data_IF_315900709403
#
_entry.id   IF_315900709403
#
_cell.length_a   1.000
_cell.length_b   1.000
_cell.length_c   1.000
_cell.angle_alpha   90.00
_cell.angle_beta   90.00
_cell.angle_gamma   90.00
#
_symmetry.space_group_name_H-M   'P 1'
#
loop_
_entity.id
_entity.type
_entity.pdbx_description
1 polymer ?
#
# COMPACT_ATOMS: atom_id res chain seq x y z
N UNK A 1 20.44 9.49 16.90
CA UNK A 1 20.43 8.57 15.79
C UNK A 1 18.68 7.66 16.08
N UNK A 2 18.72 7.20 17.44
CA UNK A 2 17.98 6.29 17.86
C UNK A 2 16.04 6.79 18.07
N UNK A 3 16.63 7.84 18.53
CA UNK A 3 15.13 8.33 18.98
C UNK A 3 14.71 9.19 17.36
N UNK A 4 15.11 9.71 16.25
CA UNK A 4 14.63 9.87 15.15
C UNK A 4 14.07 8.62 14.44
N UNK A 5 15.22 7.52 14.38
CA UNK A 5 14.70 6.19 14.11
C UNK A 5 13.22 5.78 14.58
N UNK A 6 13.19 5.79 16.18
CA UNK A 6 12.24 6.12 16.78
C UNK A 6 10.60 6.26 16.71
N UNK A 7 10.69 7.95 15.99
CA UNK A 7 10.11 8.41 15.69
C UNK A 7 9.58 8.14 14.41
N UNK A 8 10.51 8.23 13.46
CA UNK A 8 10.16 7.68 11.88
C UNK A 8 9.40 6.28 11.57
N UNK A 9 9.79 5.30 13.22
CA UNK A 9 8.88 4.10 12.51
C UNK A 9 7.57 4.31 13.31
N UNK A 10 7.71 4.73 14.48
CA UNK A 10 5.85 4.99 15.44
C UNK A 10 5.18 5.72 14.14
N UNK A 11 5.69 6.72 13.25
CA UNK A 11 5.04 7.66 11.91
C UNK A 11 4.68 6.46 11.18
N UNK A 12 5.37 5.49 10.98
CA UNK A 12 5.40 4.39 9.61
C UNK A 12 4.03 3.83 10.14
N UNK A 13 4.20 2.80 11.63
CA UNK A 13 3.26 1.84 11.71
C UNK A 13 1.69 2.69 12.26
N UNK A 14 1.87 4.08 12.53
CA UNK A 14 0.91 4.58 12.47
C UNK A 14 -0.32 4.94 11.10
N UNK A 15 0.73 5.10 10.40
CA UNK A 15 -0.06 5.18 8.85
C UNK A 15 -0.15 3.94 7.93
N UNK A 16 0.45 3.08 8.60
CA UNK A 16 0.53 1.83 8.02
C UNK A 16 0.92 0.34 9.12
N UNK A 17 -0.47 -0.04 9.58
CA UNK A 17 -0.43 -0.70 10.72
C UNK A 17 0.76 -1.65 10.87
N UNK A 18 0.14 -2.77 9.40
CA UNK A 18 1.33 -3.46 9.19
C UNK A 18 2.67 -3.75 9.17
N UNK A 19 3.30 -2.46 8.66
CA UNK A 19 4.80 -2.15 9.17
C UNK A 19 5.17 -2.50 10.74
N UNK A 20 3.93 -2.71 11.61
CA UNK A 20 4.67 -2.89 12.82
C UNK A 20 5.23 -4.21 13.21
N UNK A 21 5.26 -5.36 12.28
CA UNK A 21 6.19 -6.30 12.08
C UNK A 21 7.46 -6.36 12.03
N UNK A 22 7.87 -4.97 11.25
CA UNK A 22 9.59 -5.01 11.70
C UNK A 22 10.29 -4.10 12.72
N UNK A 23 9.20 -3.99 14.21
CA UNK A 23 9.59 -3.46 15.00
C UNK A 23 10.52 -4.72 15.98
N UNK A 24 10.35 -5.67 15.90
CA UNK A 24 11.26 -6.65 16.24
C UNK A 24 12.71 -6.85 15.51
N UNK A 25 12.08 -6.81 14.27
CA UNK A 25 13.62 -6.87 13.69
C UNK A 25 14.54 -5.79 13.67
N UNK A 26 13.93 -4.52 13.84
CA UNK A 26 14.44 -3.30 14.26
C UNK A 26 15.29 -3.43 15.32
N UNK A 27 14.53 -3.55 16.45
CA UNK A 27 14.94 -3.99 17.65
C UNK A 27 15.90 -4.57 18.36
N UNK A 28 16.13 -5.77 17.09
CA UNK A 28 17.20 -6.98 17.19
C UNK A 28 18.16 -5.92 16.38
N UNK A 29 17.95 -5.27 15.08
CA UNK A 29 19.15 -4.44 14.17
C UNK A 29 20.06 -3.56 15.31
N UNK A 30 19.57 -3.13 15.98
CA UNK A 30 19.59 -1.94 17.03
C UNK A 30 20.88 -2.51 18.19
N UNK A 31 20.19 -3.56 18.43
CA UNK A 31 21.60 -4.68 19.77
C UNK A 31 22.90 -5.29 18.83
N UNK A 32 22.20 -5.85 17.22
CA UNK A 32 23.48 -6.09 16.64
C UNK A 32 24.55 -5.22 16.13
N UNK A 33 23.76 -4.17 15.49
CA UNK A 33 24.56 -2.86 15.27
C UNK A 33 25.73 -2.25 16.06
N UNK A 34 24.82 -2.08 17.80
CA UNK A 34 25.75 -0.95 18.53
C UNK A 34 27.18 -1.92 18.73
N UNK A 35 27.92 -0.60 18.89
CA UNK A 35 29.14 -0.52 19.05
C UNK A 35 29.63 -0.89 20.54
N UNK A 36 29.18 -1.19 21.73
CA UNK A 36 29.05 -1.46 22.98
C UNK A 36 27.64 -1.87 23.52
N UNK A 37 27.94 -2.66 24.74
CA UNK A 37 26.74 -2.90 25.45
C UNK A 37 25.86 -1.72 26.05
N UNK A 38 26.76 -1.12 26.77
CA UNK A 38 25.92 0.27 27.02
C UNK A 38 25.38 1.20 25.63
N UNK A 39 25.83 1.25 24.72
CA UNK A 39 25.09 1.84 23.36
C UNK A 39 24.16 1.12 22.96
N UNK A 40 24.05 0.08 23.38
CA UNK A 40 22.65 -1.37 22.41
C UNK A 40 21.67 -1.09 23.50
N UNK A 41 21.76 -0.88 24.97
CA UNK A 41 20.89 -1.31 25.79
C UNK A 41 20.25 0.52 25.50
N UNK A 42 21.01 1.61 25.55
CA UNK A 42 20.90 2.96 25.37
C UNK A 42 19.79 3.38 24.63
N UNK A 43 20.40 2.57 23.10
CA UNK A 43 19.37 2.56 21.51
C UNK A 43 18.28 2.09 21.67
N UNK A 44 18.21 0.90 22.34
CA UNK A 44 17.11 0.23 22.48
C UNK A 44 15.63 0.89 23.08
N UNK A 45 16.30 1.34 24.40
CA UNK A 45 15.45 2.04 25.48
C UNK A 45 14.83 3.41 24.70
N UNK A 46 15.92 4.08 23.94
CA UNK A 46 15.44 5.22 23.04
C UNK A 46 14.55 4.86 22.51
N UNK A 47 14.75 3.85 21.52
CA UNK A 47 13.80 3.47 20.38
C UNK A 47 12.45 2.84 20.96
N UNK A 48 12.18 2.24 21.78
CA UNK A 48 11.34 1.98 22.66
C UNK A 48 10.40 3.01 23.48
N UNK A 49 10.87 3.72 24.22
CA UNK A 49 10.53 4.81 24.92
C UNK A 49 9.75 5.87 24.16
N UNK A 50 10.84 6.14 22.40
CA UNK A 50 9.79 7.32 21.60
C UNK A 50 8.70 6.76 20.86
N UNK A 51 8.81 5.37 20.48
CA UNK A 51 7.54 4.86 19.98
C UNK A 51 6.47 4.49 21.40
N UNK A 52 6.73 4.17 22.74
CA UNK A 52 5.60 4.63 23.22
C UNK A 52 5.35 5.63 23.96
N UNK A 53 5.99 7.06 23.98
CA UNK A 53 5.58 8.17 23.97
C UNK A 53 4.65 8.49 22.48
N UNK A 54 5.01 8.29 21.06
CA UNK A 54 4.16 8.84 20.26
C UNK A 54 3.03 7.92 20.43
N UNK A 55 3.01 6.64 20.17
CA UNK A 55 1.87 5.85 20.71
C UNK A 55 1.06 6.22 21.87
N UNK A 56 1.25 6.40 22.90
CA UNK A 56 0.83 7.37 23.92
C UNK A 56 -0.13 8.57 23.83
N UNK A 57 0.80 9.24 22.83
CA UNK A 57 0.05 10.83 22.90
C UNK A 57 -0.66 9.92 21.51
N UNK A 58 -0.73 9.30 20.49
CA UNK A 58 -2.06 9.06 19.22
C UNK A 58 -3.28 8.17 19.96
N UNK A 59 -2.77 7.18 21.50
CA UNK A 59 -3.40 6.88 21.96
C UNK A 59 -4.48 7.91 22.55
N UNK A 60 -3.78 8.94 23.14
CA UNK A 60 -4.71 10.04 24.47
C UNK A 60 -5.10 11.28 23.13
N UNK A 61 -5.09 11.11 22.04
CA UNK A 61 -5.89 12.18 20.81
C UNK A 61 -6.54 11.41 20.80
N UNK A 62 -6.89 10.10 20.48
CA UNK A 62 -8.31 9.12 20.32
C UNK A 62 -8.96 9.32 21.16
N UNK A 63 -8.21 8.90 22.45
CA UNK A 63 -9.64 9.08 23.34
C UNK A 63 -10.12 10.13 24.00
N UNK A 64 -9.49 10.89 23.70
CA UNK A 64 -10.15 12.90 23.73
C UNK A 64 -11.20 13.03 22.59
N UNK A 65 -10.74 12.13 21.72
CA UNK A 65 -12.02 12.67 20.57
C UNK A 65 -13.12 11.62 21.29
N UNK A 66 -13.16 11.28 22.26
CA UNK A 66 -13.96 10.15 22.12
C UNK A 66 -14.47 10.29 24.19
N UNK A 67 -14.05 11.31 24.43
CA UNK A 67 -14.48 11.53 25.95
C UNK A 67 -13.82 11.00 26.85
N UNK A 68 -12.72 10.21 26.30
CA UNK A 68 -11.94 9.45 27.48
C UNK A 68 -12.93 8.20 27.59
N UNK A 69 -13.53 7.54 27.07
CA UNK A 69 -14.11 6.46 26.97
C UNK A 69 -13.57 5.04 26.34
N UNK A 70 -12.71 3.94 27.76
CA UNK A 70 -11.86 3.49 27.34
C UNK A 70 -12.75 2.20 26.77
N UNK A 71 -14.39 1.88 27.04
CA UNK A 71 -15.29 1.10 26.59
C UNK A 71 -15.47 1.12 25.12
N UNK A 72 -15.84 2.01 24.86
CA UNK A 72 -16.05 2.46 23.43
C UNK A 72 -14.55 2.56 22.32
N UNK A 73 -13.62 2.47 23.31
CA UNK A 73 -12.27 2.50 22.41
C UNK A 73 -12.15 0.71 22.27
N UNK A 74 -12.11 0.24 23.08
CA UNK A 74 -11.90 -1.42 23.19
C UNK A 74 -13.58 -1.61 22.27
N UNK A 75 -14.20 -1.72 22.43
CA UNK A 75 -15.46 -1.81 21.21
C UNK A 75 -15.00 -1.18 19.78
N UNK A 76 -14.68 -0.23 19.74
CA UNK A 76 -14.64 0.05 18.15
C UNK A 76 -13.30 -0.75 17.98
N UNK A 77 -12.55 -1.33 18.22
CA UNK A 77 -11.06 -1.92 18.06
C UNK A 77 -11.25 -3.10 17.97
N UNK A 78 -12.29 -3.91 18.63
CA UNK A 78 -13.12 -5.32 18.17
C UNK A 78 -14.15 -5.14 17.16
N UNK A 79 -14.79 -4.29 17.08
CA UNK A 79 -15.46 -3.88 15.36
C UNK A 79 -14.36 -4.37 14.54
N UNK A 80 -13.13 -3.42 14.44
CA UNK A 80 -12.38 -3.51 13.19
C UNK A 80 -11.64 -4.67 13.27
N UNK A 81 -11.25 -5.45 14.32
CA UNK A 81 -10.29 -6.72 14.39
C UNK A 81 -11.56 -8.28 13.86
N UNK A 82 -12.75 -8.23 14.09
CA UNK A 82 -13.58 -8.62 13.33
C UNK A 82 -14.28 -8.28 12.01
N UNK A 83 -13.55 -7.56 11.07
CA UNK A 83 -14.24 -7.28 9.71
C UNK A 83 -14.16 -8.15 9.47
N UNK A 84 -15.30 -8.74 8.48
CA UNK A 84 -14.83 -10.15 7.47
C UNK A 84 -13.74 -9.94 6.46
N UNK A 85 -13.35 -9.12 6.48
CA UNK A 85 -12.31 -8.68 5.21
C UNK A 85 -10.35 -9.20 5.77
N UNK A 86 -11.09 -9.31 7.43
CA UNK A 86 -9.87 -9.75 7.92
C UNK A 86 -9.91 -11.00 9.03
N UNK A 87 -10.95 -11.16 8.84
CA UNK A 87 -11.54 -12.35 9.40
C UNK A 87 -11.41 -13.70 8.56
N UNK A 88 -10.41 -14.19 8.51
CA UNK A 88 -10.06 -15.71 7.27
C UNK A 88 -8.99 -16.38 8.12
N UNK A 89 -9.57 -17.62 8.39
CA UNK A 89 -8.46 -18.91 8.42
C UNK A 89 -7.44 -18.53 7.76
N UNK A 90 -6.36 -19.56 8.44
CA UNK A 90 -5.15 -19.78 8.02
C UNK A 90 -5.34 -20.71 6.54
N UNK A 91 -6.25 -21.45 6.59
CA UNK A 91 -6.96 -22.64 5.34
C UNK A 91 -7.23 -21.77 4.05
N UNK A 92 -7.96 -20.89 4.56
CA UNK A 92 -8.42 -19.81 3.43
C UNK A 92 -6.90 -18.96 2.69
N UNK A 93 -6.39 -18.93 3.84
CA UNK A 93 -5.48 -18.29 3.16
C UNK A 93 -4.62 -19.15 2.21
N UNK A 94 -4.32 -20.35 2.74
CA UNK A 94 -3.85 -21.15 2.08
C UNK A 94 -4.12 -21.54 0.44
N UNK A 95 -5.40 -22.10 0.80
CA UNK A 95 -6.53 -21.83 -0.79
C UNK A 95 -5.98 -21.05 -1.97
N UNK A 96 -6.16 -19.65 -1.53
CA UNK A 96 -6.24 -18.62 -2.21
C UNK A 96 -4.54 -18.72 -2.79
N UNK A 97 -3.48 -18.68 -1.47
CA UNK A 97 -2.48 -18.65 -2.10
C UNK A 97 -2.14 -19.88 -3.02
N UNK A 98 -2.36 -20.93 -2.25
CA UNK A 98 -2.10 -22.21 -3.66
C UNK A 98 -2.89 -22.36 -5.46
N UNK A 99 -4.20 -21.44 -4.87
CA UNK A 99 -4.98 -21.00 -6.87
C UNK A 99 -4.16 -20.22 -7.68
N UNK A 100 -3.60 -19.01 -7.04
CA UNK A 100 -3.16 -18.30 -7.20
C UNK A 100 -1.19 -18.67 -7.78
N UNK A 101 -0.75 -19.26 -7.22
CA UNK A 101 0.50 -20.03 -7.25
C UNK A 101 0.98 -19.98 -8.99
N UNK A 102 -0.29 -21.27 -9.79
CA UNK A 102 -0.10 -21.37 -10.99
C UNK A 102 -0.52 -20.42 -12.00
N UNK A 103 -0.56 -18.94 -11.52
CA UNK A 103 -0.22 -17.96 -12.68
C UNK A 103 0.97 -17.28 -11.70
N UNK A 104 1.41 -17.30 -10.87
CA UNK A 104 2.84 -16.59 -10.61
C UNK A 104 3.57 -17.51 -11.87
N UNK A 105 3.54 -18.38 -11.14
CA UNK A 105 4.91 -19.64 -11.64
C UNK A 105 4.33 -19.56 -13.52
N UNK A 106 3.47 -19.42 -14.12
CA UNK A 106 3.18 -19.28 -15.74
C UNK A 106 3.39 -17.83 -15.92
N UNK A 107 3.54 -16.76 -15.06
CA UNK A 107 4.45 -15.41 -15.54
C UNK A 107 5.96 -15.57 -15.12
N UNK A 108 6.44 -16.15 -14.41
CA UNK A 108 7.95 -15.95 -14.43
C UNK A 108 8.90 -17.21 -14.72
N UNK A 109 8.56 -18.48 -15.13
CA UNK A 109 9.05 -19.71 -15.38
C UNK A 109 10.06 -19.61 -16.78
N UNK A 110 9.86 -18.33 -17.57
CA UNK A 110 10.73 -18.27 -18.92
C UNK A 110 12.04 -17.97 -18.25
N UNK A 111 11.34 -16.76 -17.36
CA UNK A 111 13.01 -15.98 -17.07
C UNK A 111 13.36 -16.35 -15.95
N UNK A 112 13.21 -17.66 -14.92
CA UNK A 112 14.01 -18.62 -14.46
C UNK A 112 14.59 -19.80 -14.95
N UNK A 113 14.09 -19.87 -16.42
CA UNK A 113 14.56 -21.36 -17.23
C UNK A 113 15.84 -20.23 -18.15
N UNK A 114 15.78 -19.02 -18.19
CA UNK A 114 16.70 -18.27 -19.16
C UNK A 114 17.90 -18.05 -18.19
N UNK A 115 17.48 -17.45 -16.64
CA UNK A 115 18.17 -17.44 -15.83
C UNK A 115 19.39 -18.03 -15.59
N UNK A 116 18.32 -19.49 -14.59
CA UNK A 116 19.51 -20.72 -14.65
C UNK A 116 20.20 -21.61 -15.76
N UNK A 117 20.24 -20.97 -17.60
CA UNK A 117 20.79 -22.12 -18.73
C UNK A 117 21.95 -20.65 -18.77
N UNK A 118 21.39 -19.38 -18.27
CA UNK A 118 22.92 -18.78 -18.57
C UNK A 118 23.71 -18.40 -17.34
N UNK A 119 23.30 -19.04 -16.24
CA UNK A 119 24.66 -19.32 -15.43
C UNK A 119 25.03 -20.94 -15.56
N UNK A 120 23.98 -22.03 -15.81
CA UNK A 120 24.99 -23.26 -16.21
C UNK A 120 25.87 -23.02 -17.23
N UNK A 121 25.55 -22.46 -18.52
CA UNK A 121 26.70 -22.08 -19.10
C UNK A 121 27.47 -21.19 -18.71
N UNK A 122 27.76 -20.26 -18.11
CA UNK A 122 28.72 -19.63 -17.38
C UNK A 122 29.76 -20.72 -16.37
N UNK A 123 28.80 -21.90 -15.88
CA UNK A 123 29.72 -22.72 -15.21
C UNK A 123 30.46 -23.67 -16.28
N UNK A 124 29.59 -24.13 -17.16
CA UNK A 124 30.62 -24.81 -18.77
C UNK A 124 31.65 -24.09 -18.88
N UNK A 125 31.24 -23.16 -19.60
CA UNK A 125 32.27 -22.36 -19.97
C UNK A 125 33.94 -21.52 -18.89
N UNK A 126 33.88 -22.17 -17.46
CA UNK A 126 35.25 -22.42 -17.39
C UNK A 126 35.49 -21.04 -15.80
N UNK A 127 33.75 -20.35 -15.31
CA UNK A 127 33.64 -19.98 -13.84
C UNK A 127 33.65 -20.83 -12.65
N UNK A 128 34.62 -21.63 -12.10
CA UNK A 128 34.97 -22.48 -11.30
C UNK A 128 34.19 -21.48 -9.93
N UNK A 129 33.18 -21.90 -9.88
CA UNK A 129 32.58 -20.78 -8.62
C UNK A 129 32.24 -21.92 -7.71
N UNK A 130 31.90 -21.93 -6.48
CA UNK A 130 31.19 -22.86 -5.67
C UNK A 130 29.60 -23.01 -6.03
N UNK A 131 28.74 -23.67 -5.42
CA UNK A 131 27.39 -24.36 -6.15
C UNK A 131 26.33 -22.50 -5.73
N UNK A 132 26.89 -22.09 -4.48
CA UNK A 132 26.54 -20.79 -3.92
C UNK A 132 25.93 -19.63 -4.67
N UNK A 133 27.53 -19.14 -5.48
CA UNK A 133 27.61 -18.09 -6.05
C UNK A 133 27.19 -18.16 -7.52
N UNK A 134 27.35 -19.63 -7.70
CA UNK A 134 26.72 -19.94 -9.20
C UNK A 134 24.71 -19.73 -8.97
N UNK A 135 23.98 -20.07 -8.04
CA UNK A 135 22.77 -19.53 -7.59
C UNK A 135 22.61 -17.76 -7.59
N UNK A 136 23.19 -17.42 -7.04
CA UNK A 136 23.60 -15.93 -6.78
C UNK A 136 23.35 -15.60 -8.49
N UNK A 137 24.26 -15.81 -9.15
CA UNK A 137 24.12 -15.45 -10.59
C UNK A 137 22.56 -16.03 -11.23
N UNK A 138 21.88 -17.14 -10.94
CA UNK A 138 20.93 -17.67 -11.35
C UNK A 138 20.11 -16.89 -11.42
N UNK A 139 20.28 -16.82 -9.89
CA UNK A 139 18.40 -15.57 -9.28
C UNK A 139 18.63 -13.87 -9.70
N UNK A 140 20.19 -13.27 -9.81
CA UNK A 140 20.19 -11.47 -10.55
C UNK A 140 19.40 -12.41 -12.25
N UNK A 141 20.30 -13.13 -13.01
CA UNK A 141 19.62 -13.09 -14.22
C UNK A 141 18.01 -13.32 -14.79
N UNK A 142 17.67 -14.17 -13.48
CA UNK A 142 16.00 -14.34 -13.32
C UNK A 142 15.40 -13.21 -13.57
N UNK A 143 15.65 -12.24 -12.20
CA UNK A 143 15.29 -10.79 -11.75
C UNK A 143 15.59 -9.58 -13.00
N UNK A 144 16.97 -10.06 -13.80
CA UNK A 144 16.96 -9.51 -14.72
C UNK A 144 15.91 -9.46 -15.98
N UNK A 145 15.80 -10.90 -16.57
CA UNK A 145 14.77 -11.13 -17.31
C UNK A 145 13.64 -10.89 -17.23
N UNK A 146 13.09 -10.98 -15.51
CA UNK A 146 12.25 -10.57 -15.34
C UNK A 146 11.66 -9.11 -15.53
N UNK A 147 12.41 -8.56 -15.55
CA UNK A 147 12.76 -6.82 -15.66
C UNK A 147 12.64 -6.37 -16.93
N UNK A 148 13.04 -7.16 -17.76
CA UNK A 148 12.61 -7.23 -19.46
C UNK A 148 11.15 -7.28 -19.89
N UNK A 149 10.88 -8.88 -18.94
CA UNK A 149 9.14 -9.09 -19.55
C UNK A 149 8.45 -8.29 -18.87
N UNK A 150 8.25 -7.91 -17.97
CA UNK A 150 7.45 -6.68 -17.09
C UNK A 150 7.21 -5.50 -18.05
N UNK A 151 8.75 -4.86 -18.38
CA UNK A 151 8.76 -4.05 -19.43
C UNK A 151 7.92 -3.78 -20.61
N UNK A 152 8.38 -5.39 -21.29
CA UNK A 152 7.93 -5.13 -22.51
C UNK A 152 6.22 -5.73 -22.49
N UNK A 153 5.70 -6.40 -21.64
CA UNK A 153 4.66 -6.79 -21.28
C UNK A 153 3.53 -4.98 -21.13
N UNK A 154 4.34 -5.02 -20.05
CA UNK A 154 3.74 -3.39 -20.01
C UNK A 154 3.64 -2.44 -20.84
N UNK A 155 4.04 -2.39 -21.75
CA UNK A 155 4.31 -1.46 -23.30
C UNK A 155 3.34 -2.22 -24.41
N UNK A 156 2.93 -3.38 -24.62
CA UNK A 156 2.05 -4.19 -25.23
C UNK A 156 0.94 -4.07 -24.55
N UNK A 157 0.52 -4.32 -23.30
CA UNK A 157 -0.87 -4.62 -22.68
C UNK A 157 -1.33 -3.65 -21.50
N UNK A 158 -0.58 -2.31 -22.10
CA UNK A 158 -0.85 -1.46 -20.71
C UNK A 158 -1.34 -1.87 -19.09
N UNK A 159 -0.92 -2.89 -18.81
CA UNK A 159 -1.36 -3.15 -17.55
C UNK A 159 -0.16 -3.18 -16.64
N UNK A 160 -0.16 -2.78 -15.23
CA UNK A 160 0.58 -2.76 -14.36
C UNK A 160 1.26 -3.87 -13.73
N UNK A 161 2.28 -4.67 -14.36
CA UNK A 161 3.02 -6.24 -14.24
C UNK A 161 4.18 -5.82 -13.48
N UNK A 162 4.77 -4.85 -12.92
CA UNK A 162 6.06 -4.61 -12.66
C UNK A 162 6.36 -5.63 -11.27
N UNK A 163 4.99 -5.92 -10.67
CA UNK A 163 5.26 -6.27 -9.04
C UNK A 163 5.59 -7.74 -9.28
N UNK A 164 5.70 -8.42 -10.29
CA UNK A 164 6.36 -9.56 -10.10
C UNK A 164 7.60 -10.17 -10.50
N UNK A 165 8.41 -8.51 -10.70
CA UNK A 165 9.81 -8.59 -10.57
C UNK A 165 10.35 -8.38 -9.07
N UNK A 166 9.77 -7.89 -8.36
CA UNK A 166 10.41 -7.82 -7.25
C UNK A 166 10.28 -8.64 -5.73
N UNK A 167 9.78 -10.09 -5.93
CA UNK A 167 10.00 -11.33 -5.20
C UNK A 167 11.65 -11.58 -5.69
N UNK A 168 11.89 -11.69 -7.03
CA UNK A 168 13.29 -12.14 -7.98
C UNK A 168 13.98 -11.15 -7.39
N UNK A 169 14.28 -9.83 -7.67
CA UNK A 169 15.20 -8.85 -6.43
C UNK A 169 15.08 -9.05 -5.45
N UNK A 170 14.13 -8.87 -4.57
CA UNK A 170 14.55 -9.44 -3.26
C UNK A 170 15.13 -10.69 -2.81
N UNK A 171 14.60 -11.49 -3.45
CA UNK A 171 15.35 -12.60 -3.49
C UNK A 171 16.87 -12.75 -3.60
N UNK A 172 17.25 -12.57 -4.71
CA UNK A 172 18.45 -12.17 -5.08
C UNK A 172 19.51 -11.49 -4.78
N UNK A 173 18.83 -10.72 -3.78
CA UNK A 173 18.96 -9.65 -3.15
C UNK A 173 19.82 -10.32 -1.72
N UNK A 174 18.64 -11.02 -0.87
CA UNK A 174 18.87 -11.73 0.19
C UNK A 174 19.42 -12.48 0.13
N UNK A 175 20.01 -13.49 -1.21
CA UNK A 175 21.01 -14.48 -1.50
C UNK A 175 22.71 -13.94 -1.58
N UNK A 176 22.40 -12.85 -1.99
CA UNK A 176 23.66 -11.90 -2.12
C UNK A 176 24.32 -11.28 -0.57
N UNK A 177 23.38 -10.91 0.25
CA UNK A 177 23.84 -10.91 2.04
C UNK A 177 24.26 -12.08 1.92
N UNK A 178 23.76 -13.30 1.99
CA UNK A 178 23.99 -14.42 2.49
C UNK A 178 25.78 -15.28 1.98
N UNK A 179 25.69 -15.08 0.96
CA UNK A 179 27.13 -15.69 0.26
C UNK A 179 28.08 -14.48 0.68
N UNK A 180 27.36 -13.49 0.85
CA UNK A 180 28.69 -12.35 1.61
C UNK A 180 28.86 -12.01 2.87
N UNK A 181 28.18 -12.77 3.68
CA UNK A 181 27.82 -12.89 5.37
C UNK A 181 29.13 -12.54 5.91
N UNK A 182 30.40 -13.34 5.43
CA UNK A 182 31.53 -13.03 6.02
C UNK A 182 32.60 -11.63 5.49
N UNK A 183 31.93 -11.53 3.98
CA UNK A 183 32.70 -10.30 3.92
C UNK A 183 32.23 -8.98 4.42
N UNK A 184 30.74 -9.13 4.05
CA UNK A 184 30.00 -8.15 4.73
C UNK A 184 30.54 -7.34 6.06
N UNK A 185 31.07 -8.00 7.56
CA UNK A 185 31.48 -7.60 8.44
C UNK A 185 32.13 -6.69 7.97
N UNK A 186 32.84 -6.37 6.90
CA UNK A 186 34.10 -5.29 7.19
C UNK A 186 33.19 -3.77 6.23
N UNK A 187 31.97 -3.96 5.92
CA UNK A 187 31.58 -3.10 5.33
C UNK A 187 30.03 -2.54 6.01
N UNK A 188 30.22 -1.15 6.75
CA UNK A 188 28.91 -0.88 7.62
C UNK A 188 27.72 -0.55 7.26
N UNK A 189 27.58 -0.09 5.94
CA UNK A 189 26.24 0.34 5.11
C UNK A 189 26.00 -1.10 4.64
N UNK A 190 26.50 -2.26 4.27
CA UNK A 190 25.63 -3.30 3.73
C UNK A 190 25.01 -3.77 5.03
N UNK A 191 25.56 -3.91 6.27
CA UNK A 191 25.17 -4.82 7.53
C UNK A 191 23.76 -3.63 7.59
N UNK A 192 24.28 -2.15 7.59
CA UNK A 192 23.16 -1.48 7.68
C UNK A 192 21.60 -1.75 6.46
N UNK A 193 22.08 -1.85 5.66
CA UNK A 193 20.58 -2.02 4.14
C UNK A 193 20.45 -3.49 4.83
N UNK A 194 21.15 -4.41 5.25
CA UNK A 194 20.10 -5.75 5.49
C UNK A 194 19.11 -5.66 6.34
N UNK A 195 19.65 -4.75 7.70
CA UNK A 195 19.22 -5.09 8.92
C UNK A 195 18.71 -3.96 9.19
N UNK A 196 18.27 -2.87 8.50
CA UNK A 196 17.60 -1.82 8.96
C UNK A 196 16.56 -1.52 7.25
N UNK A 197 16.92 -2.53 6.43
CA UNK A 197 16.46 -2.35 4.94
C UNK A 197 15.74 -3.75 4.83
N UNK A 198 16.40 -4.42 4.24
CA UNK A 198 15.91 -5.93 3.59
C UNK A 198 15.36 -6.73 4.40
N UNK A 199 15.77 -6.92 5.65
CA UNK A 199 14.85 -7.65 6.93
C UNK A 199 13.61 -7.14 7.61
N UNK A 200 13.77 -6.04 7.56
CA UNK A 200 12.21 -5.22 8.13
C UNK A 200 11.46 -5.31 6.99
N UNK A 201 11.76 -5.08 5.91
CA UNK A 201 10.65 -5.27 4.63
C UNK A 201 10.39 -6.88 4.52
N UNK A 202 11.03 -7.67 4.78
CA UNK A 202 10.59 -9.30 4.55
C UNK A 202 9.56 -9.55 5.85
N UNK A 203 9.86 -8.87 6.59
CA UNK A 203 9.15 -9.22 8.24
C UNK A 203 7.74 -8.33 7.81
N UNK A 204 7.84 -7.18 7.55
CA UNK A 204 6.01 -6.73 7.35
C UNK A 204 5.85 -6.91 5.94
N UNK A 205 6.52 -7.26 4.93
CA UNK A 205 5.75 -8.47 3.48
C UNK A 205 5.22 -9.64 4.21
N UNK A 206 5.68 -10.76 4.88
CA UNK A 206 5.16 -11.73 5.17
C UNK A 206 4.09 -11.24 6.26
N UNK A 207 3.91 -10.28 7.07
CA UNK A 207 2.97 -10.17 8.33
C UNK A 207 1.62 -9.83 7.24
N UNK A 208 1.66 -9.06 5.84
CA UNK A 208 0.96 -8.45 5.09
C UNK A 208 0.53 -9.99 4.53
N UNK A 209 1.05 -10.45 4.03
CA UNK A 209 0.66 -11.87 3.33
C UNK A 209 -0.39 -12.76 4.20
N UNK A 210 0.44 -12.83 5.64
CA UNK A 210 -0.57 -13.61 6.43
C UNK A 210 -1.54 -12.54 7.22
N UNK A 211 -2.13 -11.92 7.32
CA UNK A 211 -3.09 -10.27 7.46
C UNK A 211 -4.00 -10.36 6.81
N UNK A 212 -3.62 -10.09 5.61
CA UNK A 212 -4.92 -9.94 4.41
C UNK A 212 -5.18 -11.02 3.73
N UNK A 213 -6.28 -10.74 2.92
CA UNK A 213 -6.27 -11.65 1.51
C UNK A 213 -6.41 -11.15 0.22
N UNK A 214 -5.20 -9.81 0.20
CA UNK A 214 -4.42 -9.01 -0.89
C UNK A 214 -4.36 -10.29 -1.85
N UNK A 215 -4.59 -10.43 -3.30
CA UNK A 215 -3.88 -11.25 -4.00
C UNK A 215 -2.44 -11.37 -3.93
N UNK A 216 -1.96 -12.35 -4.16
CA UNK A 216 -0.21 -12.81 -4.06
C UNK A 216 0.69 -11.71 -4.82
N UNK A 217 -0.10 -11.48 -6.71
CA UNK A 217 0.80 -10.85 -6.89
C UNK A 217 0.60 -9.58 -6.64
N UNK A 218 -0.72 -9.06 -6.31
CA UNK A 218 -0.66 -7.43 -5.44
C UNK A 218 0.25 -7.28 -4.14
N UNK A 219 0.60 -8.08 -3.52
CA UNK A 219 0.99 -8.09 -2.26
C UNK A 219 2.57 -8.05 -2.46
N UNK A 220 3.03 -8.64 -3.87
CA UNK A 220 4.67 -8.50 -4.27
C UNK A 220 5.09 -7.32 -4.21
N UNK A 221 4.47 -6.43 -4.86
CA UNK A 221 4.40 -4.87 -4.32
C UNK A 221 5.28 -4.07 -3.14
N UNK A 222 4.98 -5.11 -1.87
CA UNK A 222 5.87 -4.39 -0.59
C UNK A 222 7.28 -5.17 -0.47
N UNK A 223 7.42 -5.92 -1.56
CA UNK A 223 8.85 -6.56 -1.63
C UNK A 223 9.90 -5.19 -2.37
N UNK A 224 9.13 -4.36 -2.66
CA UNK A 224 10.55 -3.22 -3.45
C UNK A 224 11.11 -2.80 -2.68
N UNK A 225 11.12 -2.58 -1.52
CA UNK A 225 11.94 -1.95 -0.46
C UNK A 225 12.96 -2.94 -0.41
N UNK A 226 12.54 -4.26 0.10
CA UNK A 226 13.92 -5.26 0.05
C UNK A 226 14.28 -5.45 -1.21
N UNK A 227 13.73 -5.43 -2.27
CA UNK A 227 14.60 -5.36 -3.62
C UNK A 227 15.44 -4.22 -3.86
N UNK A 228 15.07 -2.81 -3.68
CA UNK A 228 15.80 -1.63 -3.76
C UNK A 228 17.17 -2.31 -2.67
N UNK A 229 17.13 -2.62 -1.57
CA UNK A 229 18.04 -3.05 -0.63
C UNK A 229 18.94 -4.25 -1.20
N UNK A 230 18.75 -4.73 -1.22
CA UNK A 230 19.66 -5.98 -2.34
C UNK A 230 20.21 -5.91 -3.65
N UNK A 231 19.70 -5.06 -4.38
CA UNK A 231 20.49 -4.50 -5.51
C UNK A 231 21.69 -3.41 -4.99
N UNK A 232 21.31 -2.35 -4.02
CA UNK A 232 22.32 -1.84 -3.60
C UNK A 232 23.23 -2.38 -2.97
N UNK A 233 22.47 -3.21 -1.80
CA UNK A 233 24.11 -4.13 -1.84
C UNK A 233 24.99 -5.08 -2.65
N UNK A 234 24.59 -5.26 -3.74
CA UNK A 234 25.13 -6.15 -5.01
C UNK A 234 26.13 -4.75 -5.89
N UNK A 235 25.72 -3.64 -5.51
CA UNK A 235 26.35 -2.09 -6.45
C UNK A 235 27.24 -1.77 -5.27
N UNK A 236 26.83 -2.28 -4.16
CA UNK A 236 28.41 -1.85 -3.43
C UNK A 236 29.38 -3.17 -2.65
N UNK A 237 29.50 -4.05 -3.69
CA UNK A 237 30.29 -4.92 -4.06
C UNK A 237 31.71 -4.93 -3.77
N UNK A 238 32.72 -4.88 -2.97
CA UNK A 238 33.69 -4.77 -2.45
C UNK A 238 34.98 -5.05 -3.73
N UNK A 239 35.86 -4.09 -4.37
CA UNK A 239 36.66 -4.32 -5.34
C UNK A 239 36.10 -5.26 -6.76
N UNK A 240 34.78 -4.29 -7.13
CA UNK A 240 33.89 -4.95 -8.46
C UNK A 240 35.03 -5.17 -10.04
N UNK A 241 34.92 -5.74 -10.61
CA UNK A 241 35.26 -5.68 -11.92
C UNK A 241 34.96 -4.93 -12.36
N UNK A 242 35.50 -4.73 -13.51
CA UNK A 242 34.41 -3.67 -14.54
C UNK A 242 33.37 -4.13 -14.91
N UNK A 243 33.57 -5.65 -15.39
CA UNK A 243 32.38 -6.02 -15.85
C UNK A 243 31.14 -6.41 -14.58
N UNK A 244 31.52 -6.36 -13.05
CA UNK A 244 30.67 -6.65 -12.29
C UNK A 244 29.87 -5.00 -12.05
N UNK A 245 30.42 -3.97 -12.26
CA UNK A 245 30.10 -2.80 -11.76
C UNK A 245 28.93 -2.53 -13.06
N UNK A 246 29.60 -2.96 -14.88
CA UNK A 246 28.16 -3.02 -15.55
C UNK A 246 27.53 -3.63 -15.48
N UNK A 247 27.34 -4.97 -15.01
CA UNK A 247 26.27 -6.05 -14.38
C UNK A 247 25.41 -5.29 -14.17
N UNK A 248 26.09 -5.15 -12.34
CA UNK A 248 25.33 -4.60 -11.30
C UNK A 248 24.54 -3.27 -11.89
N UNK A 249 25.13 -2.29 -12.55
CA UNK A 249 24.56 -0.92 -13.37
C UNK A 249 23.17 -1.30 -14.37
N UNK A 250 23.34 -2.02 -15.38
CA UNK A 250 22.17 -2.75 -16.14
C UNK A 250 21.03 -3.46 -15.19
N UNK A 251 21.28 -4.44 -14.12
CA UNK A 251 20.15 -4.86 -12.88
C UNK A 251 19.11 -3.94 -12.31
N UNK A 252 20.66 -2.30 -11.67
CA UNK A 252 19.67 -1.28 -11.65
C UNK A 252 19.05 -0.52 -12.49
N UNK A 253 19.47 -0.06 -13.53
CA UNK A 253 18.88 0.26 -14.53
C UNK A 253 17.31 -0.34 -15.66
N UNK A 254 17.30 -1.75 -15.30
CA UNK A 254 16.34 -2.67 -15.60
C UNK A 254 15.34 -2.68 -14.46
N UNK A 255 15.81 -2.54 -12.87
CA UNK A 255 14.76 -2.68 -12.07
C UNK A 255 14.46 -0.91 -12.10
N UNK A 256 14.61 -0.18 -12.77
CA UNK A 256 13.90 1.63 -12.31
C UNK A 256 13.43 1.62 -13.67
N UNK A 257 13.96 0.84 -15.06
CA UNK A 257 12.71 0.85 -15.89
C UNK A 257 11.68 0.44 -15.93
N UNK A 258 11.54 -0.75 -15.29
CA UNK A 258 10.61 -1.77 -14.57
C UNK A 258 9.57 -1.12 -13.82
N UNK A 259 10.30 -0.53 -13.13
CA UNK A 259 9.19 0.84 -12.23
C UNK A 259 8.93 1.69 -13.24
N UNK A 260 9.61 2.49 -13.74
CA UNK A 260 9.32 3.76 -14.15
C UNK A 260 7.74 3.37 -15.63
N UNK A 261 8.68 2.91 -16.55
CA UNK A 261 7.76 2.49 -17.86
C UNK A 261 6.04 2.22 -17.98
N UNK A 262 6.07 1.52 -16.76
CA UNK A 262 4.91 1.29 -16.62
C UNK A 262 4.06 2.47 -15.60
N UNK A 263 4.60 2.97 -14.63
CA UNK A 263 3.72 4.47 -14.23
C UNK A 263 3.62 5.29 -15.85
N UNK A 264 4.69 5.44 -16.72
CA UNK A 264 4.74 6.42 -17.73
C UNK A 264 3.15 6.10 -18.74
N UNK A 265 3.58 4.91 -18.63
CA UNK A 265 1.92 4.09 -19.95
C UNK A 265 1.34 4.32 -19.28
N UNK A 266 1.12 4.01 -17.90
CA UNK A 266 -0.06 4.50 -17.15
C UNK A 266 -0.73 6.03 -17.21
N UNK A 267 0.14 6.99 -17.02
CA UNK A 267 -0.16 8.04 -16.96
C UNK A 267 -0.67 8.45 -18.09
N UNK A 268 0.34 8.05 -19.63
CA UNK A 268 0.18 8.87 -20.46
C UNK A 268 -1.03 8.12 -21.83
N UNK A 269 -1.18 6.81 -21.43
CA UNK A 269 -2.09 5.68 -22.10
C UNK A 269 -3.44 5.04 -21.71
N UNK A 270 -3.42 4.87 -20.03
CA UNK A 270 -4.50 4.42 -20.11
C UNK A 270 -5.19 5.12 -18.81
N UNK A 271 -4.32 5.93 -18.28
CA UNK A 271 -4.80 6.30 -16.91
C UNK A 271 -5.20 5.52 -15.62
N UNK A 272 -5.42 6.00 -14.60
CA UNK A 272 -5.63 4.94 -13.38
C UNK A 272 -6.68 6.07 -12.72
N UNK A 273 -8.06 5.15 -12.76
CA UNK A 273 -9.34 5.30 -12.55
C UNK A 273 -9.86 7.27 -12.31
N UNK A 274 -9.00 7.30 -14.17
CA UNK A 274 -9.13 8.24 -14.78
C UNK A 274 -8.96 8.42 -16.23
N UNK A 275 -9.57 9.80 -17.03
CA UNK A 275 -8.74 9.56 -18.62
C UNK A 275 -7.04 9.92 -18.20
N UNK A 276 -6.39 9.16 -19.62
CA UNK A 276 -5.25 9.28 -20.16
C UNK A 276 -5.00 10.63 -20.05
N UNK A 277 -3.71 10.94 -19.23
CA UNK A 277 -3.18 13.21 -19.43
C UNK A 277 -3.03 13.27 -20.87
N UNK A 278 -3.51 12.35 -22.19
CA UNK A 278 -3.36 13.33 -23.32
C UNK A 278 -4.56 13.13 -23.94
N UNK A 279 -5.55 12.70 -23.69
CA UNK A 279 -7.13 12.79 -23.37
C UNK A 279 -7.68 13.69 -22.18
N UNK A 280 -7.11 14.41 -21.45
CA UNK A 280 -7.60 15.14 -20.32
C UNK A 280 -8.06 16.59 -21.00
N UNK A 281 -8.95 16.51 -20.77
CA UNK A 281 -9.58 17.97 -21.15
C UNK A 281 -9.56 18.71 -19.63
N UNK A 282 -8.90 19.61 -18.93
CA UNK A 282 -8.33 20.54 -18.05
C UNK A 282 -9.33 21.57 -17.97
N UNK A 283 -10.26 21.30 -16.48
CA UNK A 283 -11.50 22.04 -16.43
C UNK A 283 -11.05 22.60 -14.87
N UNK A 284 -11.01 24.20 -15.21
CA UNK A 284 -10.94 24.66 -13.57
C UNK A 284 -12.08 24.57 -12.68
N UNK A 285 -11.11 24.02 -11.38
CA UNK A 285 -12.58 24.19 -10.39
C UNK A 285 -13.29 25.51 -9.91
N UNK A 286 -14.09 26.15 -9.37
CA UNK A 286 -14.05 27.44 -9.79
C UNK A 286 -14.50 27.83 -8.56
N UNK A 287 -15.11 26.65 -6.97
CA UNK A 287 -16.47 26.91 -5.92
C UNK A 287 -15.36 25.96 -5.03
N UNK A 288 -15.92 25.84 -4.29
CA UNK A 288 -15.42 24.93 -2.94
C UNK A 288 -14.06 24.54 -2.63
N UNK A 289 -13.03 23.83 -1.64
CA UNK A 289 -12.19 23.81 -1.12
C UNK A 289 -10.90 24.20 -2.11
N UNK A 290 -11.64 22.96 -3.41
CA UNK A 290 -10.64 22.83 -4.98
C UNK A 290 -10.31 24.19 -5.17
N UNK A 291 -11.43 24.94 -5.39
CA UNK A 291 -11.30 26.15 -6.21
C UNK A 291 -9.94 26.66 -6.40
N UNK A 292 -10.07 27.14 -7.89
CA UNK A 292 -8.45 27.19 -8.55
C UNK A 292 -7.28 26.09 -8.89
N UNK A 293 -7.65 25.05 -8.84
CA UNK A 293 -7.18 23.93 -9.22
C UNK A 293 -7.76 23.72 -10.25
N UNK A 294 -7.02 22.44 -11.38
CA UNK A 294 -7.64 22.09 -12.60
C UNK A 294 -7.88 20.65 -12.31
N UNK A 295 -8.52 19.70 -13.15
CA UNK A 295 -9.09 18.53 -12.79
C UNK A 295 -9.50 18.15 -14.54
N UNK A 296 -9.84 17.09 -14.46
CA UNK A 296 -10.37 16.29 -15.95
C UNK A 296 -11.93 16.48 -15.79
N UNK A 297 -12.51 16.96 -16.74
CA UNK A 297 -14.43 17.68 -16.98
C UNK A 297 -14.92 16.38 -15.96
N UNK A 298 -15.39 15.38 -15.89
CA UNK A 298 -16.03 14.45 -14.89
C UNK A 298 -15.66 14.78 -13.87
N UNK A 299 -14.05 15.07 -13.19
CA UNK A 299 -13.90 15.52 -11.85
C UNK A 299 -14.41 16.32 -11.23
N UNK A 300 -14.01 17.85 -12.50
CA UNK A 300 -14.58 19.22 -12.03
C UNK A 300 -15.99 19.16 -11.55
N UNK A 301 -16.80 18.57 -12.60
CA UNK A 301 -18.41 18.28 -12.44
C UNK A 301 -18.83 17.90 -10.83
N UNK A 302 -18.35 16.81 -10.63
CA UNK A 302 -18.75 15.68 -10.05
C UNK A 302 -18.12 16.62 -8.61
N UNK A 303 -17.11 17.62 -8.45
CA UNK A 303 -16.57 18.35 -7.60
C UNK A 303 -17.32 19.54 -7.06
N UNK A 304 -18.05 20.25 -8.32
CA UNK A 304 -18.99 21.36 -8.14
C UNK A 304 -20.16 20.43 -7.63
N UNK A 305 -20.63 19.36 -8.53
CA UNK A 305 -21.84 18.95 -7.67
C UNK A 305 -21.86 18.38 -6.05
N UNK A 306 -20.64 17.82 -5.76
CA UNK A 306 -20.82 17.63 -4.43
C UNK A 306 -20.99 18.97 -3.26
N UNK A 307 -20.02 20.19 -4.22
CA UNK A 307 -20.19 21.24 -3.12
C UNK A 307 -21.75 21.83 -3.24
N UNK A 308 -22.34 22.03 -3.98
CA UNK A 308 -23.63 22.33 -4.21
C UNK A 308 -24.59 20.79 -3.57
N UNK A 309 -24.43 20.29 -3.54
CA UNK A 309 -25.04 18.84 -2.67
C UNK A 309 -24.89 19.20 -1.11
N UNK A 310 -24.09 19.76 -0.71
CA UNK A 310 -23.09 19.81 0.92
C UNK A 310 -23.21 21.00 1.32
N UNK A 311 -23.79 22.13 0.44
CA UNK A 311 -23.37 23.47 0.86
C UNK A 311 -24.65 23.85 1.88
N UNK A 312 -26.03 23.06 1.74
CA UNK A 312 -26.78 23.54 2.88
C UNK A 312 -26.52 23.14 3.90
N UNK A 313 -26.09 22.05 3.96
CA UNK A 313 -25.62 21.03 5.19
C UNK A 313 -24.66 21.33 6.23
N UNK A 314 -24.34 22.53 6.53
CA UNK A 314 -22.98 23.16 6.95
C UNK A 314 -23.48 22.38 8.99
N UNK A 315 -22.18 21.42 9.24
CA UNK A 315 -22.48 21.27 10.93
C UNK A 315 -23.37 19.67 10.28
N UNK A 316 -23.85 19.52 9.28
CA UNK A 316 -24.38 18.14 9.77
C UNK A 316 -23.52 17.22 9.84
N UNK A 317 -23.58 15.55 9.78
CA UNK A 317 -23.47 14.28 9.76
C UNK A 317 -23.93 13.69 8.51
N UNK A 318 -22.62 13.88 6.97
CA UNK A 318 -22.57 12.93 5.63
C UNK A 318 -22.31 11.85 5.36
N UNK A 319 -23.46 10.60 4.99
CA UNK A 319 -22.90 9.69 4.30
C UNK A 319 -22.37 9.21 3.18
N UNK A 320 -21.56 9.26 2.66
CA UNK A 320 -21.22 9.55 1.32
C UNK A 320 -21.11 8.30 0.62
N UNK A 321 -22.15 7.50 -0.38
CA UNK A 321 -22.23 6.20 -0.79
C UNK A 321 -21.86 6.43 -2.07
N UNK A 322 -20.94 7.24 -2.59
CA UNK A 322 -20.36 7.61 -3.91
C UNK A 322 -19.07 6.60 -4.27
N UNK A 323 -18.90 5.93 -4.89
CA UNK A 323 -17.30 5.26 -5.37
C UNK A 323 -16.47 5.98 -4.98
N UNK A 324 -15.43 5.32 -5.91
CA UNK A 324 -14.20 5.72 -5.73
C UNK A 324 -13.56 6.95 -5.15
N UNK A 325 -14.78 8.08 -5.56
CA UNK A 325 -14.14 9.14 -5.56
C UNK A 325 -14.88 10.26 -3.79
N UNK A 326 -15.24 9.65 -2.96
CA UNK A 326 -15.98 9.66 -1.93
C UNK A 326 -15.30 10.38 -1.24
N UNK A 327 -13.63 10.54 -1.15
CA UNK A 327 -12.86 10.92 0.11
C UNK A 327 -12.74 12.77 -0.40
N UNK A 328 -13.47 13.06 -1.70
CA UNK A 328 -13.06 14.56 -2.30
C UNK A 328 -14.05 15.50 -1.04
N UNK A 329 -15.57 14.28 -1.27
CA UNK A 329 -16.88 15.50 -0.77
C UNK A 329 -16.89 16.06 0.17
N UNK A 330 -15.79 15.16 1.07
CA UNK A 330 -15.37 15.84 2.57
C UNK A 330 -14.87 17.27 2.38
N UNK A 331 -13.74 17.34 1.51
CA UNK A 331 -12.84 18.49 1.50
C UNK A 331 -13.64 19.46 1.04
N UNK A 332 -14.75 18.95 0.17
CA UNK A 332 -15.50 20.16 -0.90
C UNK A 332 -16.39 21.03 0.24
N UNK A 333 -17.24 20.40 1.59
CA UNK A 333 -17.80 21.22 2.40
C UNK A 333 -17.24 22.22 3.10
N UNK A 334 -16.22 22.82 3.13
CA UNK A 334 -15.47 23.68 4.04
C UNK A 334 -14.94 23.38 5.34
N UNK A 335 -14.91 22.32 5.66
CA UNK A 335 -14.65 21.58 6.68
C UNK A 335 -15.99 21.45 7.67
N UNK A 336 -17.16 22.04 7.43
CA UNK A 336 -17.59 22.09 8.39
C UNK A 336 -18.81 20.82 8.52
N UNK A 337 -18.56 19.89 7.57
CA UNK A 337 -19.40 18.68 7.85
C UNK A 337 -18.66 17.75 8.61
N UNK A 338 -19.50 16.92 9.09
CA UNK A 338 -18.81 15.42 10.06
C UNK A 338 -19.28 14.41 9.37
N UNK A 339 -18.53 13.53 9.15
CA UNK A 339 -18.07 12.11 8.53
C UNK A 339 -19.34 11.02 9.14
N UNK A 340 -20.36 10.57 8.38
CA UNK A 340 -21.09 9.58 9.24
C UNK A 340 -20.53 8.70 9.48
N UNK A 341 -19.64 8.15 8.53
CA UNK A 341 -18.64 7.07 8.80
C UNK A 341 -17.38 7.29 7.83
N UNK A 342 -16.33 6.44 8.63
CA UNK A 342 -14.94 6.67 8.19
C UNK A 342 -14.11 5.93 7.08
N UNK A 343 -15.11 5.22 6.77
CA UNK A 343 -14.11 4.23 5.50
C UNK A 343 -15.41 4.21 4.56
N UNK A 344 -14.79 4.11 3.23
CA UNK A 344 -15.47 4.17 2.04
C UNK A 344 -15.97 2.39 1.85
N UNK A 345 -17.66 2.90 1.72
CA UNK A 345 -18.07 1.66 1.18
C UNK A 345 -18.49 1.16 -0.13
N UNK A 346 -17.42 0.70 -0.12
CA UNK A 346 -17.45 -0.13 -1.87
C UNK A 346 -18.12 -1.22 -2.33
N UNK A 347 -19.10 -1.33 -2.44
CA UNK A 347 -19.88 -2.45 -3.27
C UNK A 347 -19.63 -3.90 -2.55
N UNK A 348 -20.17 -3.74 -1.26
CA UNK A 348 -20.65 -5.12 -0.53
C UNK A 348 -22.48 -4.73 -0.02
N UNK A 349 -22.52 -5.92 0.11
CA UNK A 349 -23.99 -6.28 0.61
C UNK A 349 -24.44 -5.22 1.90
N UNK A 350 -25.39 -4.90 2.26
CA UNK A 350 -26.30 -4.86 3.54
C UNK A 350 -25.30 -5.58 4.87
N UNK A 351 -24.17 -4.67 5.16
CA UNK A 351 -22.93 -5.60 5.81
C UNK A 351 -23.72 -4.99 7.40
N UNK A 352 -23.70 -6.36 8.23
CA UNK A 352 -24.43 -5.84 10.03
C UNK A 352 -23.61 -5.08 10.67
N UNK A 353 -22.43 -4.77 10.12
CA UNK A 353 -21.45 -4.26 10.81
C UNK A 353 -21.82 -2.28 10.88
N UNK A 354 -22.28 -2.23 9.87
CA UNK A 354 -23.12 -0.79 9.76
C UNK A 354 -24.19 -0.43 11.42
N UNK A 355 -24.93 -2.04 11.48
CA UNK A 355 -26.07 -1.63 12.75
C UNK A 355 -25.12 -1.92 13.74
N UNK A 356 -23.98 -1.95 13.91
CA UNK A 356 -22.96 -2.62 15.11
C UNK A 356 -22.34 -0.85 15.21
N UNK A 357 -22.03 -0.48 13.91
CA UNK A 357 -21.49 0.80 14.32
C UNK A 357 -21.99 1.84 14.34
N UNK A 358 -23.32 2.07 13.91
CA UNK A 358 -23.96 3.47 14.36
C UNK A 358 -24.67 3.16 15.81
N UNK A 359 -24.73 1.88 16.46
CA UNK A 359 -25.22 1.39 17.73
C UNK A 359 -23.85 1.58 19.00
N UNK A 360 -22.81 1.82 18.26
CA UNK A 360 -21.30 2.24 18.93
C UNK A 360 -21.63 3.48 19.00
N UNK A 361 -21.71 4.25 18.51
CA UNK A 361 -21.63 5.83 17.34
C UNK A 361 -22.85 6.35 17.11
N UNK A 362 -24.01 6.60 17.65
CA UNK A 362 -25.43 7.07 17.77
C UNK A 362 -24.45 8.07 16.90
N UNK A 363 -24.03 9.25 17.54
CA UNK A 363 -23.43 10.45 17.05
C UNK A 363 -23.26 10.62 15.66
N UNK A 364 -22.74 9.02 15.38
CA UNK A 364 -22.23 9.31 13.79
C UNK A 364 -23.56 8.69 12.36
N UNK A 365 -24.72 8.94 12.87
CA UNK A 365 -25.78 9.11 12.23
C UNK A 365 -25.93 9.57 11.28
N UNK A 366 -25.84 9.37 10.52
CA UNK A 366 -26.27 10.50 8.84
C UNK A 366 -27.18 11.33 9.28
N UNK A 367 -27.00 12.41 9.08
CA UNK A 367 -28.29 13.54 9.24
C UNK A 367 -28.79 13.56 7.33
N UNK A 368 -27.61 13.54 6.18
CA UNK A 368 -27.50 13.59 4.68
C UNK A 368 -26.88 12.00 4.42
N UNK A 369 -27.57 11.54 3.15
CA UNK A 369 -26.78 10.61 2.61
C UNK A 369 -26.80 11.00 1.02
N UNK A 370 -25.30 10.74 0.42
CA UNK A 370 -25.28 11.23 -1.04
C UNK A 370 -24.43 9.95 -1.45
N UNK A 371 -25.35 9.39 -3.06
CA UNK A 371 -24.81 8.61 -3.27
C UNK A 371 -25.23 9.17 -5.40
N UNK A 372 -24.23 8.59 -6.00
CA UNK A 372 -24.28 8.25 -7.14
C UNK A 372 -25.00 7.42 -8.34
N UNK A 373 -26.23 7.91 -9.10
CA UNK A 373 -27.16 7.95 -10.08
C UNK A 373 -26.21 6.76 -11.05
N UNK A 374 -24.86 7.14 -11.24
CA UNK A 374 -24.65 5.89 -12.02
C UNK A 374 -24.15 4.59 -11.06
N UNK A 375 -23.87 4.60 -10.25
CA UNK A 375 -23.28 3.38 -9.16
C UNK A 375 -24.12 2.78 -8.21
N UNK A 376 -25.84 3.46 -9.00
CA UNK A 376 -26.71 2.40 -8.30
C UNK A 376 -27.43 1.22 -8.55
N UNK A 377 -26.51 0.79 -9.68
CA UNK A 377 -26.71 -0.60 -10.23
C UNK A 377 -25.70 -1.48 -9.46
N UNK A 378 -24.47 -1.08 -9.02
CA UNK A 378 -23.64 -2.00 -8.54
C UNK A 378 -23.56 -2.29 -7.23
N UNK A 379 -24.10 -0.85 -6.34
CA UNK A 379 -24.47 -0.74 -4.76
C UNK A 379 -26.33 -0.69 -4.80
N UNK A 380 -27.09 -1.92 -5.33
CA UNK A 380 -28.49 -1.76 -5.33
C UNK A 380 -29.21 -1.92 -3.92
N UNK A 381 -27.84 -3.16 -3.18
CA UNK A 381 -28.57 -3.44 -2.02
C UNK A 381 -28.29 -2.85 -0.97
N UNK A 382 -26.58 -1.85 -0.94
CA UNK A 382 -26.92 -1.06 -0.18
C UNK A 382 -27.50 0.21 -0.21
N UNK A 383 -28.21 0.64 -1.06
CA UNK A 383 -29.04 1.36 -1.14
C UNK A 383 -30.52 0.82 -0.86
N UNK A 384 -31.09 -0.55 -0.67
CA UNK A 384 -32.09 -1.06 -0.44
C UNK A 384 -32.12 -0.73 1.20
N UNK A 385 -30.67 -1.38 1.71
CA UNK A 385 -30.24 -1.30 3.16
C UNK A 385 -30.80 0.41 3.69
N UNK A 386 -30.02 1.15 2.80
CA UNK A 386 -30.09 2.71 3.49
C UNK A 386 -31.43 3.04 3.42
N UNK A 387 -32.42 2.69 2.83
CA UNK A 387 -33.80 3.10 2.23
C UNK A 387 -34.85 2.36 3.85
N UNK A 388 -34.21 0.92 4.40
CA UNK A 388 -34.81 0.09 4.93
C UNK A 388 -35.00 0.90 6.35
N UNK A 389 -33.61 1.46 6.71
CA UNK A 389 -32.87 1.50 8.20
C UNK A 389 -32.77 2.69 8.47
N UNK A 390 -32.80 3.75 7.44
CA UNK A 390 -33.20 5.49 7.55
C UNK A 390 -34.39 6.15 7.42
N UNK A 391 -34.98 6.50 8.18
CA UNK A 391 -36.41 7.56 7.58
C UNK A 391 -35.99 8.22 6.84
N UNK A 392 -36.07 8.35 5.16
CA UNK A 392 -36.16 9.93 4.59
C UNK A 392 -36.73 10.31 4.27
N UNK A 393 -36.63 11.57 5.11
CA UNK A 393 -37.55 12.91 5.22
C UNK A 393 -37.75 13.82 3.54
N UNK A 394 -37.52 13.78 3.15
CA UNK A 394 -36.20 14.95 1.73
C UNK A 394 -35.66 13.64 0.75
N UNK A 395 -36.05 13.82 -0.66
CA UNK A 395 -34.88 13.30 -1.95
C UNK A 395 -35.08 14.55 -2.58
N UNK A 396 -33.89 14.89 -3.43
CA UNK A 396 -33.77 15.51 -4.84
C UNK A 396 -32.98 15.34 -5.11
N UNK A 397 -32.33 15.85 -6.59
CA UNK A 397 -31.05 15.38 -7.67
C UNK A 397 -30.61 16.48 -7.42
N UNK A 398 -29.23 16.67 -7.14
CA UNK A 398 -28.29 17.88 -7.68
C UNK A 398 -27.35 17.44 -9.04
N UNK A 399 -27.43 18.25 -10.19
CA UNK A 399 -26.44 18.21 -11.47
C UNK A 399 -25.57 19.27 -11.45
N UNK A 400 -24.78 19.00 -11.96
CA UNK A 400 -23.94 19.88 -12.43
C UNK A 400 -22.44 19.17 -13.59
N UNK A 401 -22.74 20.20 -14.58
CA UNK A 401 -22.38 19.01 -16.12
C UNK A 401 -22.88 18.00 -16.16
N UNK A 402 -21.66 17.06 -16.32
CA UNK A 402 -21.78 15.43 -16.62
C UNK A 402 -22.27 14.61 -15.15
N UNK A 403 -22.49 15.23 -13.78
CA UNK A 403 -22.39 14.83 -12.58
C UNK A 403 -23.87 14.93 -11.94
N UNK A 404 -24.12 13.52 -11.56
CA UNK A 404 -25.25 14.12 -11.03
C UNK A 404 -25.60 13.05 -9.44
N UNK A 405 -26.07 13.90 -8.44
CA UNK A 405 -25.88 13.05 -7.39
C UNK A 405 -27.55 13.03 -6.61
N UNK A 406 -28.02 11.91 -6.13
CA UNK A 406 -28.62 11.74 -5.20
C UNK A 406 -28.39 12.45 -3.21
N UNK A 407 -29.67 13.15 -3.32
CA UNK A 407 -29.82 13.70 -2.11
C UNK A 407 -30.57 13.15 -1.36
N UNK A 408 -30.26 12.26 0.20
CA UNK A 408 -31.65 11.81 0.84
C UNK A 408 -31.45 12.01 2.74
N UNK A 409 -31.95 13.30 2.53
CA UNK A 409 -32.29 13.97 3.80
C UNK A 409 -32.72 13.17 4.99
N UNK A 410 -32.40 12.28 5.94
CA UNK A 410 -32.50 11.74 7.32
C UNK A 410 -33.14 12.70 7.69
N UNK A 411 -34.70 12.22 8.56
CA UNK A 411 -35.42 12.94 9.52
C UNK A 411 -34.94 11.97 11.19
#
# INVERSE_FOLDING_TARGET
MAGRGGVCACLSFLAYPQTLAAAPVLMLALLLLGRGSADKCRGLWVFVLTCAVCGGAFVVYVLQGMGFDFAALLARADLILHDPQYDFTTADRLAMLRSQLSAVIGNCWLSALAGVALAAAGMLFGERRGFARSLEKALWYTAFFLSLWCTAYCLRAQELDFRYMCPAFALAGGWTFWCDRREASHRPLRRLLFWLGWLPGIAAYLFILRSTLIALPTTFMYLFWPAVCGTAALLLKPRPTRRHRAAAALLAAGLLLACAVPKLCLVLETGWHCEPITAIQPERITRGPAAGTWAETKAADMQECLYEALAPYAGKSVLQAIGEQHGLGFLMADGTLTVAQASVISGTDSDPRFEQYYALLPEKQPDVILYDDAEVRDMAEFHAWIEQHFTITDRYTVQHGTASLQVLVVG
#
